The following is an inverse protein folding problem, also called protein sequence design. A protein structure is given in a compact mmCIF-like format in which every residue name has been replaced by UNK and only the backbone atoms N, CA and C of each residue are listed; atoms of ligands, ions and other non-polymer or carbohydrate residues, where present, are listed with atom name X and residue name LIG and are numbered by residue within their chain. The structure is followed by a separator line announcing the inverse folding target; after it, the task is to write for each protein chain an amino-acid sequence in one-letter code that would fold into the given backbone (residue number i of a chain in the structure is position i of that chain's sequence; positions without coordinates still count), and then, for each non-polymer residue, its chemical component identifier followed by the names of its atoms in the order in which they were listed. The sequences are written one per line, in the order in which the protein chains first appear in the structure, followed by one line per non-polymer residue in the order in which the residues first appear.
data_IF_900924179984
#
_entry.id   IF_900924179984
#
_cell.length_a   1.000
_cell.length_b   1.000
_cell.length_c   1.000
_cell.angle_alpha   90.00
_cell.angle_beta   90.00
_cell.angle_gamma   90.00
#
_symmetry.space_group_name_H-M   'P 1'
#
loop_
_entity.id
_entity.type
_entity.pdbx_description
1 polymer ?
#
# COMPACT_ATOMS: atom_id res chain seq x y z
N UNK A 1 19.45 6.25 -9.16
CA UNK A 1 18.64 5.42 -9.87
C UNK A 1 19.19 5.25 -11.82
N UNK A 2 19.87 4.10 -12.05
CA UNK A 2 20.51 3.93 -12.92
C UNK A 2 19.44 4.37 -14.77
N UNK A 3 19.93 4.12 -15.87
CA UNK A 3 18.99 4.05 -17.36
C UNK A 3 18.17 3.01 -16.65
N UNK A 4 18.55 1.73 -16.19
CA UNK A 4 17.63 0.27 -16.17
C UNK A 4 16.50 0.40 -15.93
N UNK A 5 16.75 0.90 -14.31
CA UNK A 5 15.57 1.13 -13.45
C UNK A 5 14.83 2.42 -13.76
N UNK A 6 15.02 3.45 -14.64
CA UNK A 6 14.23 4.22 -15.17
C UNK A 6 13.38 3.71 -16.11
N UNK A 7 13.80 3.05 -16.99
CA UNK A 7 13.46 1.96 -18.12
C UNK A 7 12.61 1.30 -17.59
N UNK A 8 12.61 0.14 -16.55
CA UNK A 8 11.87 -0.01 -15.80
C UNK A 8 10.49 0.26 -15.43
N UNK A 9 10.99 1.84 -14.65
CA UNK A 9 9.53 2.36 -14.20
C UNK A 9 8.95 3.07 -15.22
N UNK A 10 9.28 3.47 -16.11
CA UNK A 10 8.44 3.78 -17.31
C UNK A 10 7.54 2.58 -17.39
N UNK A 11 8.32 1.55 -18.65
CA UNK A 11 7.77 0.05 -18.68
C UNK A 11 6.04 -0.25 -17.64
N UNK A 12 6.75 0.25 -16.48
CA UNK A 12 5.73 -0.65 -15.69
C UNK A 12 4.71 0.88 -15.16
N UNK A 13 4.58 1.72 -15.31
CA UNK A 13 3.43 2.52 -15.26
C UNK A 13 2.74 2.81 -16.16
N UNK A 14 3.61 2.44 -17.95
CA UNK A 14 2.59 1.74 -19.05
C UNK A 14 2.02 0.78 -19.14
N UNK A 15 2.45 -0.07 -18.10
CA UNK A 15 1.94 -1.58 -18.31
C UNK A 15 0.43 -1.52 -17.34
N UNK A 16 0.93 -0.75 -15.62
CA UNK A 16 -0.42 -0.69 -14.94
C UNK A 16 -1.53 0.41 -15.98
N UNK A 17 -1.12 1.15 -16.56
CA UNK A 17 -2.10 2.16 -17.66
C UNK A 17 -3.07 1.52 -18.49
N UNK A 18 -2.31 0.38 -18.52
CA UNK A 18 -3.59 -0.65 -19.74
C UNK A 18 -4.55 -1.16 -18.43
N UNK A 19 -4.47 -1.38 -17.56
CA UNK A 19 -5.44 -2.32 -16.52
C UNK A 19 -6.67 -1.50 -16.16
N UNK A 20 -7.66 -2.01 -15.91
CA UNK A 20 -8.87 -0.94 -15.27
C UNK A 20 -8.26 -0.99 -14.09
N UNK A 21 -9.13 0.41 -13.79
CA UNK A 21 -9.13 0.69 -11.62
C UNK A 21 -9.78 -0.11 -11.16
N UNK A 22 -8.90 -0.64 -10.31
CA UNK A 22 -9.38 -1.69 -9.06
C UNK A 22 -10.72 -0.85 -8.07
N UNK A 23 -11.85 -1.18 -8.61
CA UNK A 23 -13.10 -0.49 -7.60
C UNK A 23 -13.19 -1.08 -6.25
N UNK A 24 -12.40 -0.62 -5.23
CA UNK A 24 -12.28 -1.14 -4.11
C UNK A 24 -13.76 -1.05 -3.06
N UNK A 25 -14.30 -1.63 -2.71
CA UNK A 25 -15.38 -1.87 -1.57
C UNK A 25 -14.69 -1.10 -0.08
N UNK A 26 -14.02 -1.23 0.21
CA UNK A 26 -13.40 -1.01 1.60
C UNK A 26 -11.75 -0.04 1.03
N UNK A 27 -11.45 -0.03 2.55
CA UNK A 27 -9.54 0.54 2.59
C UNK A 27 -8.56 -0.46 2.19
N UNK A 28 -7.95 -0.68 1.29
CA UNK A 28 -6.78 -1.25 1.00
C UNK A 28 -5.26 -1.89 2.20
N UNK A 29 -4.64 -2.47 2.26
CA UNK A 29 -3.97 -3.21 3.22
C UNK A 29 -2.82 -3.09 2.85
N UNK A 30 -1.91 -2.79 3.67
CA UNK A 30 -0.48 -2.77 3.49
C UNK A 30 0.39 -2.28 4.70
N UNK A 31 0.95 -3.20 5.08
CA UNK A 31 2.10 -2.99 6.25
C UNK A 31 3.60 -2.52 5.75
N UNK A 32 4.03 -1.83 6.21
CA UNK A 32 5.67 -1.88 6.57
C UNK A 32 6.24 -1.74 7.90
N UNK A 33 7.37 -1.79 7.56
CA UNK A 33 8.52 -2.30 8.99
C UNK A 33 9.66 -0.76 8.66
N UNK A 34 8.70 0.53 9.33
CA UNK A 34 9.27 2.08 9.77
C UNK A 34 9.58 2.15 11.57
N UNK A 35 10.15 2.64 11.76
CA UNK A 35 10.58 3.68 12.91
C UNK A 35 9.61 4.95 13.39
N UNK A 36 9.82 5.18 14.30
CA UNK A 36 8.68 6.20 14.62
C UNK A 36 9.06 7.49 14.31
N UNK A 37 10.32 7.62 14.03
CA UNK A 37 11.41 8.86 13.78
C UNK A 37 10.96 8.72 12.31
N UNK A 38 10.56 7.46 11.50
CA UNK A 38 9.88 7.61 10.00
C UNK A 38 8.91 7.67 9.38
N UNK A 39 8.05 7.79 10.40
CA UNK A 39 6.67 7.44 10.45
C UNK A 39 6.23 8.92 10.56
N UNK A 40 6.96 9.71 12.11
CA UNK A 40 6.22 11.44 11.90
C UNK A 40 7.59 11.96 10.71
N UNK A 41 8.30 11.82 9.94
CA UNK A 41 8.68 12.55 8.73
C UNK A 41 7.95 12.11 7.85
N UNK A 42 7.70 10.61 7.18
CA UNK A 42 6.99 10.83 6.09
C UNK A 42 5.04 10.64 6.29
N UNK A 43 5.18 10.81 8.08
CA UNK A 43 3.19 10.43 7.09
C UNK A 43 3.06 11.56 8.52
N UNK A 44 2.46 12.76 7.62
CA UNK A 44 1.48 13.64 9.16
C UNK A 44 0.24 14.24 8.26
N UNK A 45 -0.65 14.03 9.54
CA UNK A 45 -1.78 14.23 9.36
C UNK A 45 -2.22 15.57 8.36
N UNK A 46 -2.94 15.61 7.56
CA UNK A 46 -3.54 17.00 6.66
C UNK A 46 -2.38 16.63 5.93
N UNK A 47 -1.08 16.33 5.49
CA UNK A 47 0.01 16.59 4.71
C UNK A 47 -0.43 15.38 3.36
N UNK A 48 0.33 15.97 2.19
CA UNK A 48 0.43 14.75 0.96
C UNK A 48 1.84 14.23 0.94
N UNK A 49 1.79 12.99 1.15
CA UNK A 49 3.28 11.76 0.89
C UNK A 49 3.06 11.24 -0.75
N UNK A 50 4.19 11.96 -1.60
CA UNK A 50 4.36 11.56 -2.94
C UNK A 50 5.19 10.05 -2.80
N UNK A 51 4.50 9.26 -2.93
CA UNK A 51 5.38 7.64 -3.05
C UNK A 51 6.08 7.66 -4.61
N UNK A 52 7.43 7.58 -4.07
CA UNK A 52 8.73 7.69 -5.56
C UNK A 52 8.82 6.18 -6.40
N UNK A 53 8.43 5.50 -5.21
CA UNK A 53 7.97 3.93 -5.27
C UNK A 53 6.76 3.69 -6.07
N UNK A 54 6.54 2.42 -6.75
CA UNK A 54 5.20 1.63 -6.34
C UNK A 54 4.78 1.13 -5.23
N UNK A 55 3.92 1.43 -4.75
CA UNK A 55 2.99 1.26 -3.77
C UNK A 55 2.12 -0.01 -4.01
N UNK A 56 1.92 -1.33 -3.64
CA UNK A 56 1.52 -2.50 -3.32
C UNK A 56 1.16 -2.63 -2.08
N UNK A 57 -0.56 -3.29 -2.19
CA UNK A 57 -1.43 -3.37 -0.71
C UNK A 57 -2.11 -4.78 -1.62
N UNK A 58 -3.04 -4.82 -0.83
CA UNK A 58 -3.71 -6.19 -0.19
C UNK A 58 -5.49 -5.58 -0.51
N UNK A 59 -6.29 -6.47 -1.20
CA UNK A 59 -7.53 -5.69 -1.10
C UNK A 59 -8.15 -6.86 -0.37
N UNK A 60 -7.58 -7.82 0.43
CA UNK A 60 -7.88 -8.70 1.08
C UNK A 60 -7.77 -8.73 2.71
N UNK A 61 -8.16 -8.83 3.64
CA UNK A 61 -7.49 -9.08 5.10
C UNK A 61 -6.91 -10.15 5.35
N UNK A 62 -7.68 -11.40 4.89
CA UNK A 62 -6.69 -12.46 5.33
C UNK A 62 -5.82 -12.81 4.47
N UNK A 63 -5.59 -12.23 3.23
CA UNK A 63 -3.93 -12.43 2.87
C UNK A 63 -3.03 -11.56 3.44
N UNK A 64 -3.36 -10.16 3.92
CA UNK A 64 -2.32 -9.55 4.86
C UNK A 64 -2.01 -10.13 6.21
N UNK A 65 -3.28 -10.96 6.34
CA UNK A 65 -2.72 -11.33 8.36
C UNK A 65 -1.94 -12.38 7.52
N UNK A 66 -1.79 -13.44 6.92
CA UNK A 66 -0.94 -14.29 6.45
C UNK A 66 0.39 -13.64 6.13
N UNK A 67 0.44 -12.63 5.49
CA UNK A 67 1.70 -12.08 5.27
C UNK A 67 2.53 -11.26 6.82
N UNK A 68 2.02 -11.02 7.10
CA UNK A 68 2.27 -10.24 8.47
C UNK A 68 2.40 -11.24 9.80
N UNK A 69 1.66 -12.52 9.31
CA UNK A 69 2.48 -13.84 10.01
C UNK A 69 4.38 -14.04 9.81
N UNK A 70 4.59 -13.62 8.21
CA UNK A 70 5.86 -13.91 8.29
C UNK A 70 6.64 -12.99 7.58
N UNK A 71 6.54 -11.59 7.72
CA UNK A 71 6.83 -10.54 7.59
C UNK A 71 7.17 -9.68 9.01
N UNK A 72 8.29 -9.00 9.32
CA UNK A 72 8.25 -7.96 10.44
C UNK A 72 7.38 -6.51 9.57
N UNK A 73 7.00 -5.97 10.49
CA UNK A 73 5.74 -5.07 10.42
C UNK A 73 5.91 -3.81 11.63
N UNK A 74 5.67 -2.94 11.55
CA UNK A 74 5.96 -2.01 12.80
C UNK A 74 4.27 -1.17 12.58
N UNK A 75 3.77 -0.89 11.51
CA UNK A 75 2.63 -0.36 11.19
C UNK A 75 1.41 -1.07 9.89
N UNK A 76 0.05 -0.81 10.17
CA UNK A 76 -0.55 -1.30 8.96
C UNK A 76 -1.12 0.22 8.39
N UNK A 77 -0.90 0.48 7.15
CA UNK A 77 -1.34 1.12 6.21
C UNK A 77 -2.70 0.80 5.60
N UNK A 78 -3.44 1.76 5.76
CA UNK A 78 -5.28 1.38 5.15
C UNK A 78 -5.47 2.55 4.31
N UNK A 79 -5.61 1.86 2.37
CA UNK A 79 -5.48 3.03 1.68
C UNK A 79 -7.07 3.25 0.45
N UNK A 80 -7.46 4.57 0.72
CA UNK A 80 -8.75 5.22 0.19
C UNK A 80 -8.31 4.80 -1.31
N UNK A 81 -8.40 3.83 -2.40
CA UNK A 81 -8.00 3.79 -3.28
C UNK A 81 -8.88 4.31 -4.31
N UNK A 82 -8.08 4.97 -5.67
CA UNK A 82 -9.16 5.60 -7.02
C UNK A 82 -8.33 4.75 -8.01
N UNK A 83 -7.14 4.82 -8.20
CA UNK A 83 -6.67 4.15 -9.64
C UNK A 83 -5.74 3.24 -9.47
N UNK A 84 -5.74 2.19 -8.12
CA UNK A 84 -4.92 0.86 -7.72
C UNK A 84 -5.28 0.00 -8.69
N UNK A 85 -4.12 -0.63 -9.60
CA UNK A 85 -4.64 -2.32 -10.34
C UNK A 85 -4.55 -2.81 -9.77
N UNK A 86 -5.52 -3.70 -9.79
CA UNK A 86 -5.42 -5.48 -9.61
C UNK A 86 -4.66 -6.12 -10.33
N UNK A 87 -3.20 -7.09 -9.81
CA UNK A 87 -2.30 -7.25 -10.77
C UNK A 87 -2.70 -8.88 -10.05
N UNK A 88 -3.68 -9.31 -9.17
CA UNK A 88 -3.90 -11.01 -8.70
C UNK A 88 -3.62 -11.79 -10.10
N UNK A 89 -4.25 -11.52 -11.01
CA UNK A 89 -4.55 -12.37 -12.47
C UNK A 89 -3.08 -12.56 -13.30
N UNK A 90 -2.06 -11.55 -13.00
CA UNK A 90 -0.81 -11.77 -13.52
C UNK A 90 0.28 -11.58 -12.91
N UNK A 91 -0.06 -11.88 -11.26
CA UNK A 91 0.64 -11.89 -10.27
C UNK A 91 1.20 -13.69 -9.74
N UNK A 92 3.05 -14.23 -10.01
CA UNK A 92 3.03 -15.25 -9.77
C UNK A 92 2.49 -15.54 -7.97
N UNK A 93 2.08 -14.56 -7.38
CA UNK A 93 1.86 -14.89 -5.82
C UNK A 93 0.59 -14.27 -5.96
N UNK A 94 -0.50 -15.28 -6.40
CA UNK A 94 -1.67 -13.95 -6.68
C UNK A 94 -2.79 -14.64 -5.38
N UNK A 95 -2.07 -15.61 -4.35
CA UNK A 95 -2.27 -16.13 -2.93
C UNK A 95 -2.49 -14.13 -2.03
N UNK A 96 -1.74 -13.31 -2.37
CA UNK A 96 -1.18 -12.23 -2.02
C UNK A 96 -2.32 -11.23 -2.57
N UNK A 97 -3.34 -10.64 -3.51
CA UNK A 97 -4.34 -10.59 -3.69
C UNK A 97 -4.49 -9.04 -3.65
N UNK A 98 -3.32 -8.77 -4.48
CA UNK A 98 -2.10 -7.48 -5.14
C UNK A 98 -2.92 -6.38 -5.33
N UNK A 99 -3.09 -5.50 -5.16
CA UNK A 99 -3.55 -3.99 -6.10
C UNK A 99 -2.21 -2.93 -5.83
N UNK A 100 -1.78 -2.89 -6.85
CA UNK A 100 -0.43 -1.97 -7.31
C UNK A 100 -0.72 -0.82 -7.72
N UNK A 101 -0.35 0.22 -7.45
CA UNK A 101 -0.03 2.26 -7.49
C UNK A 101 1.38 2.24 -7.88
N UNK A 102 1.08 2.84 -9.21
CA UNK A 102 1.98 3.89 -10.09
C UNK A 102 2.97 4.55 -9.00
N UNK A 103 4.28 4.64 -9.71
CA UNK A 103 5.20 5.51 -9.07
C UNK A 103 4.89 6.88 -9.24
N UNK A 104 5.38 7.47 -7.98
CA UNK A 104 4.59 9.04 -7.82
C UNK A 104 3.03 9.17 -7.59
N UNK A 105 2.63 8.36 -7.44
CA UNK A 105 1.24 8.17 -6.55
C UNK A 105 1.21 8.99 -5.07
N UNK A 106 0.67 10.15 -5.15
CA UNK A 106 0.91 10.75 -4.15
C UNK A 106 -0.92 10.48 -3.10
N UNK A 107 -0.55 10.33 -1.97
CA UNK A 107 -1.47 10.09 -0.88
C UNK A 107 -1.45 11.63 0.36
N UNK A 108 -3.09 11.93 0.33
CA UNK A 108 -3.64 12.56 1.51
C UNK A 108 -3.38 11.60 3.01
N UNK A 109 -2.71 12.55 3.79
CA UNK A 109 -2.75 11.17 5.06
C UNK A 109 -3.71 11.94 6.00
N UNK A 110 -4.62 10.96 5.71
CA UNK A 110 -6.09 10.83 6.54
C UNK A 110 -6.37 11.78 8.13
N UNK A 111 -5.13 10.24 8.92
CA UNK A 111 -5.48 9.67 10.07
C UNK A 111 -4.23 9.04 10.55
N UNK A 112 -4.33 8.87 11.68
CA UNK A 112 -3.34 7.90 12.58
C UNK A 112 -3.65 8.11 13.38
N UNK A 113 -4.08 6.22 13.69
CA UNK A 113 -5.10 6.08 15.35
C UNK A 113 -4.31 4.69 15.10
N UNK A 114 -4.83 4.16 16.72
CA UNK A 114 -4.57 2.58 16.89
C UNK A 114 -5.71 1.88 16.57
N UNK A 115 -5.52 1.12 15.28
CA UNK A 115 -6.44 -0.03 15.77
C UNK A 115 -6.53 -1.21 15.99
N UNK A 116 -7.11 -2.75 15.42
CA UNK A 116 -7.15 -4.03 15.73
C UNK A 116 -5.99 -4.38 14.58
N UNK A 117 -5.36 -5.53 14.56
CA UNK A 117 -4.31 -5.94 13.81
C UNK A 117 -5.19 -7.07 12.88
N UNK A 118 -5.22 -6.94 11.42
CA UNK A 118 -5.86 -8.23 10.74
C UNK A 118 -4.93 -9.56 10.44
N UNK A 119 -3.96 -9.73 11.74
CA UNK A 119 -3.37 -11.17 11.30
C UNK A 119 -4.65 -12.01 12.97
N UNK A 120 -5.24 -10.99 13.53
CA UNK A 120 -5.83 -11.79 14.42
C UNK A 120 -6.86 -11.16 15.58
N UNK A 121 -7.38 -9.82 14.93
CA UNK A 121 -8.60 -9.04 15.34
C UNK A 121 -8.11 -8.31 16.91
N UNK A 122 -7.21 -8.62 17.47
CA UNK A 122 -7.03 -8.32 18.98
C UNK A 122 -6.04 -7.28 19.21
N UNK A 123 -4.52 -7.44 18.58
CA UNK A 123 -3.52 -7.05 19.10
C UNK A 123 -3.81 -5.81 18.29
N UNK A 124 -3.41 -4.68 18.94
CA UNK A 124 -3.33 -3.21 18.73
C UNK A 124 -2.09 -2.65 17.59
N UNK A 125 -2.10 -2.18 16.84
CA UNK A 125 -1.00 -1.73 16.18
C UNK A 125 -1.93 -0.03 15.25
N UNK A 126 -0.42 0.36 15.43
CA UNK A 126 -0.67 1.90 14.88
C UNK A 126 -0.95 1.92 13.38
N UNK A 127 -1.79 2.82 12.70
CA UNK A 127 -2.59 2.48 11.69
C UNK A 127 -2.96 3.84 10.89
N UNK A 128 -2.18 4.13 9.69
CA UNK A 128 -2.32 5.17 8.87
C UNK A 128 -3.07 5.12 8.09
N UNK A 129 -4.25 6.05 7.73
CA UNK A 129 -5.49 6.11 6.82
C UNK A 129 -4.89 7.16 5.66
N UNK A 130 -4.27 6.62 4.55
CA UNK A 130 -4.04 7.37 3.43
C UNK A 130 -5.25 7.54 2.68
N UNK A 131 -5.61 8.63 1.97
CA UNK A 131 -6.72 8.87 0.70
C UNK A 131 -5.57 8.82 -0.48
N UNK A 132 -5.84 8.46 -1.62
CA UNK A 132 -5.36 8.70 -2.95
C UNK A 132 -6.19 9.57 -4.08
N UNK A 133 -5.28 10.59 -4.17
CA UNK A 133 -5.44 12.23 -5.13
C UNK A 133 -5.55 11.60 -6.29
#
# INVERSE_FOLDING_TARGET
MTKEFRVQERLMNKALDKLPNYESSSLLYRIEYLSESQIEKYYKINEIVTNKHFTSSSYDPDAIGKAMRKRAYTVLIRIESKNGKLIEPISTLQIEKEVVFKSKTTFFVKDIKITTSPEDYVTPIKTIILKEL
#
